data_IF_382256272468
#
_entry.id   IF_382256272468
#
_cell.length_a   1.000
_cell.length_b   1.000
_cell.length_c   1.000
_cell.angle_alpha   90.00
_cell.angle_beta   90.00
_cell.angle_gamma   90.00
#
_symmetry.space_group_name_H-M   'P 1'
#
loop_
_entity.id
_entity.type
_entity.pdbx_description
1 polymer ?
#
# COMPACT_ATOMS: atom_id res chain seq x y z
N UNK A 1 36.82 6.82 33.77
CA UNK A 1 35.99 7.62 32.82
C UNK A 1 34.66 6.86 32.00
N UNK A 2 34.29 5.60 32.44
CA UNK A 2 32.81 4.80 31.88
C UNK A 2 32.09 4.30 33.12
N UNK A 3 31.89 5.19 33.82
CA UNK A 3 30.88 5.49 34.89
C UNK A 3 29.58 5.74 34.37
N UNK A 4 28.92 4.73 34.14
CA UNK A 4 27.02 5.27 33.80
C UNK A 4 26.72 6.27 32.66
N UNK A 5 27.09 4.46 31.27
CA UNK A 5 26.07 4.54 30.09
C UNK A 5 24.67 4.34 31.16
N UNK A 6 23.93 4.32 31.48
CA UNK A 6 22.31 3.39 32.04
C UNK A 6 21.45 2.91 31.19
N UNK A 7 22.39 1.69 30.45
CA UNK A 7 21.89 0.75 29.50
C UNK A 7 21.53 0.28 30.24
N UNK A 8 20.13 -0.68 30.61
CA UNK A 8 19.47 -1.59 31.36
C UNK A 8 19.22 -2.54 29.85
N UNK A 9 19.79 -3.74 29.62
CA UNK A 9 19.55 -4.90 28.55
C UNK A 9 18.18 -5.54 29.00
N UNK A 10 18.39 -5.75 30.56
CA UNK A 10 17.10 -6.22 31.02
C UNK A 10 15.81 -4.78 30.85
N UNK A 11 15.64 -4.23 30.94
CA UNK A 11 14.70 -3.12 30.85
C UNK A 11 14.20 -3.28 29.57
N UNK A 12 15.31 -3.04 28.42
CA UNK A 12 15.02 -3.04 27.18
C UNK A 12 14.47 -3.62 26.45
N UNK A 13 14.60 -5.28 27.10
CA UNK A 13 13.86 -6.45 26.53
C UNK A 13 12.45 -6.73 27.37
N UNK A 14 12.64 -5.88 28.41
CA UNK A 14 10.91 -6.21 29.26
C UNK A 14 10.06 -4.78 28.70
N UNK A 15 10.88 -3.57 28.35
CA UNK A 15 9.92 -2.20 27.62
C UNK A 15 9.81 -2.67 26.70
N UNK A 16 10.71 -3.51 25.16
CA UNK A 16 9.94 -4.04 24.68
C UNK A 16 9.48 -5.28 24.41
N UNK A 17 9.14 -5.99 24.93
CA UNK A 17 8.48 -7.26 24.66
C UNK A 17 9.02 -8.08 23.87
N UNK A 18 10.28 -8.28 23.66
CA UNK A 18 11.22 -8.51 22.73
C UNK A 18 11.11 -9.94 23.32
N UNK A 19 10.87 -10.46 24.31
CA UNK A 19 11.19 -12.09 24.70
C UNK A 19 9.50 -12.97 24.51
N UNK A 20 8.43 -11.57 24.16
CA UNK A 20 7.52 -12.44 24.03
C UNK A 20 7.21 -12.14 21.84
N UNK A 21 7.18 -10.86 21.84
CA UNK A 21 6.94 -10.77 20.35
C UNK A 21 7.90 -9.96 19.83
N UNK A 22 8.25 -10.06 18.50
CA UNK A 22 8.81 -8.88 17.80
C UNK A 22 9.48 -7.76 17.71
N UNK A 23 10.05 -7.04 18.29
CA UNK A 23 9.51 -5.56 18.02
C UNK A 23 10.09 -4.65 16.85
N UNK A 24 8.94 -4.21 15.81
CA UNK A 24 9.04 -3.86 14.69
C UNK A 24 8.42 -2.58 14.97
N UNK A 25 9.41 -1.10 14.05
CA UNK A 25 9.21 0.22 14.96
C UNK A 25 9.32 0.68 12.60
N UNK A 26 8.89 1.61 13.12
CA UNK A 26 9.34 2.86 11.72
C UNK A 26 10.94 3.03 11.96
N UNK A 27 11.70 2.98 11.24
CA UNK A 27 13.19 3.37 11.98
C UNK A 27 13.42 5.12 12.06
N UNK A 28 13.39 5.09 13.79
CA UNK A 28 13.60 6.77 13.87
C UNK A 28 14.48 7.12 13.41
N UNK A 29 14.67 8.51 12.79
CA UNK A 29 15.81 9.11 11.75
C UNK A 29 17.18 9.00 12.53
N UNK A 30 17.45 8.81 13.86
CA UNK A 30 18.77 8.65 14.49
C UNK A 30 19.31 7.34 14.38
N UNK A 31 18.44 6.08 14.40
CA UNK A 31 18.83 4.44 14.00
C UNK A 31 19.05 4.84 12.49
N UNK A 32 18.25 5.34 11.77
CA UNK A 32 18.60 5.04 10.07
C UNK A 32 19.91 6.07 9.74
N UNK A 33 20.61 6.77 10.61
CA UNK A 33 21.83 7.52 10.07
C UNK A 33 22.69 6.30 11.09
N UNK A 34 22.46 6.43 12.29
CA UNK A 34 23.30 4.92 12.46
C UNK A 34 23.76 3.65 11.94
N UNK A 35 22.59 3.37 10.95
CA UNK A 35 23.11 2.19 9.91
C UNK A 35 23.48 2.90 9.43
N UNK A 36 23.14 3.36 8.42
CA UNK A 36 23.65 3.70 7.42
C UNK A 36 25.61 4.08 7.44
N UNK A 37 25.78 4.61 8.47
CA UNK A 37 27.13 5.21 9.08
C UNK A 37 27.63 3.68 9.55
N UNK A 38 27.29 2.66 10.10
CA UNK A 38 27.91 1.34 10.25
C UNK A 38 27.63 0.58 8.74
N UNK A 39 26.84 0.77 7.91
CA UNK A 39 26.99 -0.08 6.40
C UNK A 39 28.36 0.76 5.87
N UNK A 40 28.59 2.27 5.96
CA UNK A 40 29.59 2.48 5.34
C UNK A 40 30.94 2.54 5.84
N UNK A 41 31.01 2.30 7.40
CA UNK A 41 32.43 1.41 7.89
C UNK A 41 32.90 0.57 7.50
N UNK A 42 31.85 -0.80 7.02
CA UNK A 42 32.42 -2.13 6.80
C UNK A 42 33.73 -2.08 5.70
N UNK A 43 34.51 -3.02 6.48
CA UNK A 43 35.82 -2.58 6.00
C UNK A 43 36.48 -1.73 5.73
N UNK A 44 36.55 -0.41 6.03
CA UNK A 44 37.01 0.59 6.52
C UNK A 44 37.84 0.91 7.82
N UNK A 45 36.63 0.60 8.49
CA UNK A 45 36.90 0.91 10.20
C UNK A 45 37.58 -0.05 11.02
N UNK A 46 38.02 0.03 12.10
CA UNK A 46 38.25 -0.87 13.38
C UNK A 46 37.37 -1.47 14.24
N UNK A 47 37.34 -2.41 14.35
CA UNK A 47 36.25 -2.74 15.71
C UNK A 47 36.17 -1.80 16.67
N UNK A 48 36.80 -1.78 17.17
CA UNK A 48 36.33 -0.15 18.25
C UNK A 48 35.14 0.70 17.88
N UNK A 49 35.78 1.05 16.92
CA UNK A 49 34.49 1.70 16.11
C UNK A 49 33.32 1.43 15.68
N UNK A 50 32.71 0.03 15.89
CA UNK A 50 31.93 -0.77 16.01
C UNK A 50 31.59 -1.14 17.27
N UNK A 51 32.15 -1.28 18.27
CA UNK A 51 32.29 -1.29 19.33
C UNK A 51 31.38 0.41 20.27
N UNK A 52 31.78 1.01 19.90
CA UNK A 52 31.40 2.59 20.27
C UNK A 52 29.67 2.69 19.35
N UNK A 53 29.77 2.18 18.40
CA UNK A 53 28.12 2.22 17.33
C UNK A 53 27.27 0.99 18.03
N UNK A 54 28.05 0.23 18.49
CA UNK A 54 27.07 -0.77 19.29
C UNK A 54 26.40 -0.61 20.81
N UNK A 55 26.96 0.74 21.20
CA UNK A 55 26.89 1.34 22.45
C UNK A 55 25.45 2.67 22.29
N UNK A 56 25.83 3.04 21.30
CA UNK A 56 25.11 3.87 20.35
C UNK A 56 23.67 3.61 19.92
N UNK A 57 23.88 2.37 19.73
CA UNK A 57 22.45 1.16 19.38
C UNK A 57 21.69 1.56 20.14
N UNK A 58 22.66 0.85 21.50
CA UNK A 58 21.52 0.53 22.34
C UNK A 58 21.20 1.35 23.65
N UNK A 59 21.93 2.99 23.45
CA UNK A 59 21.27 3.85 23.93
C UNK A 59 20.13 4.13 22.94
N UNK A 60 19.72 4.37 22.04
CA UNK A 60 18.90 4.53 20.80
C UNK A 60 17.94 3.21 20.89
N UNK A 61 18.11 2.14 21.27
CA UNK A 61 16.81 1.06 21.95
C UNK A 61 16.36 1.70 22.57
N UNK A 62 16.98 1.92 23.71
CA UNK A 62 16.56 2.04 25.07
C UNK A 62 15.55 3.36 25.76
N UNK A 63 15.58 4.23 24.60
CA UNK A 63 14.64 5.19 24.26
C UNK A 63 13.79 5.11 23.42
N UNK A 64 13.20 3.78 22.68
CA UNK A 64 12.08 3.04 22.44
C UNK A 64 11.32 2.43 22.89
N UNK A 65 9.76 2.99 22.94
CA UNK A 65 8.65 2.33 23.71
C UNK A 65 7.72 1.24 23.07
N UNK A 66 6.98 0.69 23.48
CA UNK A 66 5.93 0.23 22.69
C UNK A 66 4.84 0.58 21.70
N UNK A 67 4.88 1.81 22.05
CA UNK A 67 3.81 3.27 21.03
C UNK A 67 4.95 3.71 20.14
N UNK A 68 5.92 3.59 19.88
CA UNK A 68 6.89 3.30 18.57
C UNK A 68 6.75 2.05 17.46
N UNK A 69 6.21 1.22 18.26
CA UNK A 69 6.33 0.40 17.06
C UNK A 69 4.89 0.17 16.11
N UNK A 70 4.84 -0.17 15.10
CA UNK A 70 3.69 -0.04 14.18
C UNK A 70 2.88 -1.28 14.51
N UNK A 71 1.93 -1.47 14.90
CA UNK A 71 0.89 -2.66 14.65
C UNK A 71 1.09 -3.53 13.11
N UNK A 72 2.47 -3.86 12.68
CA UNK A 72 2.40 -4.13 11.53
C UNK A 72 2.26 -5.85 11.77
N UNK A 73 0.63 -6.32 11.05
CA UNK A 73 0.71 -7.60 11.39
C UNK A 73 1.48 -8.57 10.28
N UNK A 74 2.68 -9.25 10.73
CA UNK A 74 2.91 -10.07 9.67
C UNK A 74 2.12 -11.29 9.08
N UNK A 75 2.15 -11.39 7.90
CA UNK A 75 1.46 -12.40 7.24
C UNK A 75 2.05 -13.36 6.14
N UNK A 76 1.72 -14.38 6.38
CA UNK A 76 2.58 -15.91 5.66
C UNK A 76 2.98 -14.99 4.46
N UNK A 77 3.70 -15.58 3.46
CA UNK A 77 4.23 -15.78 2.02
C UNK A 77 3.09 -16.07 1.40
N UNK A 78 1.75 -17.13 1.88
CA UNK A 78 0.75 -17.60 1.18
C UNK A 78 -0.44 -16.83 1.34
N UNK A 79 -0.42 -16.47 3.09
CA UNK A 79 -1.44 -15.42 2.73
C UNK A 79 -0.99 -14.44 1.93
N UNK A 80 -0.23 -13.42 1.75
CA UNK A 80 0.14 -12.51 0.70
C UNK A 80 -0.23 -13.10 -0.66
N UNK A 81 0.26 -14.34 -1.13
CA UNK A 81 0.25 -14.49 -2.29
C UNK A 81 -1.33 -15.01 -2.82
N UNK A 82 -1.94 -15.72 -2.00
CA UNK A 82 -3.22 -15.80 -2.37
C UNK A 82 -4.45 -14.75 -2.34
N UNK A 83 -3.84 -13.63 -1.73
CA UNK A 83 -4.42 -12.14 -1.27
C UNK A 83 -4.36 -11.32 -2.96
N UNK A 84 -3.04 -12.12 -3.31
CA UNK A 84 -2.36 -11.46 -4.85
C UNK A 84 -3.43 -12.02 -5.87
N UNK A 85 -3.41 -13.52 -5.68
CA UNK A 85 -4.12 -14.01 -6.68
C UNK A 85 -5.66 -13.71 -6.85
N UNK A 86 -6.56 -13.67 -5.60
CA UNK A 86 -7.60 -13.39 -5.50
C UNK A 86 -8.10 -11.58 -6.15
N UNK A 87 -6.94 -10.75 -6.23
CA UNK A 87 -6.97 -9.48 -6.79
C UNK A 87 -6.81 -9.50 -8.02
N UNK A 88 -6.19 -10.43 -8.06
CA UNK A 88 -5.76 -10.60 -10.02
C UNK A 88 -6.89 -11.24 -10.62
N UNK A 89 -7.84 -12.17 -9.75
CA UNK A 89 -9.12 -12.86 -10.08
C UNK A 89 -10.09 -11.88 -10.82
N UNK A 90 -10.10 -10.88 -9.61
CA UNK A 90 -11.53 -9.41 -9.64
C UNK A 90 -10.98 -9.13 -10.63
N UNK A 91 -9.46 -8.29 -10.79
CA UNK A 91 -9.55 -7.59 -12.03
C UNK A 91 -9.75 -7.63 -13.28
N UNK A 92 -8.73 -9.59 -13.68
CA UNK A 92 -9.41 -10.17 -14.69
C UNK A 92 -10.91 -10.40 -15.27
N UNK A 93 -11.83 -10.05 -13.95
CA UNK A 93 -12.98 -10.26 -14.27
C UNK A 93 -14.13 -9.48 -13.73
N UNK A 94 -13.73 -8.17 -14.41
CA UNK A 94 -14.96 -7.20 -13.79
C UNK A 94 -15.88 -6.54 -14.32
N UNK A 95 -16.73 -7.67 -15.38
CA UNK A 95 -17.90 -8.19 -15.80
C UNK A 95 -18.89 -8.76 -14.87
N UNK A 96 -18.31 -9.54 -14.03
CA UNK A 96 -18.79 -10.57 -12.78
C UNK A 96 -18.97 -10.24 -11.78
N UNK A 97 -19.90 -10.27 -11.11
CA UNK A 97 -20.76 -9.61 -9.71
C UNK A 97 -19.96 -11.20 -8.73
N UNK A 98 -19.03 -11.46 -8.97
CA UNK A 98 -18.25 -12.68 -7.63
C UNK A 98 -18.42 -11.94 -6.08
N UNK A 99 -18.90 -12.73 -5.19
CA UNK A 99 -19.33 -11.83 -4.11
C UNK A 99 -17.76 -12.17 -3.23
N UNK A 100 -16.62 -11.18 -2.14
CA UNK A 100 -15.76 -11.33 -2.24
C UNK A 100 -15.93 -12.61 -1.00
N UNK A 101 -16.71 -13.59 -0.60
CA UNK A 101 -17.08 -14.20 0.38
C UNK A 101 -16.90 -15.78 -0.40
N UNK A 102 -17.13 -15.77 -1.96
CA UNK A 102 -17.42 -17.05 -2.54
C UNK A 102 -15.89 -17.26 -3.12
N UNK A 103 -15.16 -16.07 -3.62
CA UNK A 103 -13.53 -16.22 -3.22
C UNK A 103 -13.29 -16.44 -3.22
N UNK A 104 -12.73 -15.61 -1.49
CA UNK A 104 -11.86 -16.20 -0.60
C UNK A 104 -12.49 -17.58 0.15
N UNK A 105 -13.97 -18.56 0.07
CA UNK A 105 -14.54 -19.52 0.12
C UNK A 105 -13.14 -20.33 -0.89
N UNK A 106 -13.54 -20.22 -2.48
CA UNK A 106 -12.97 -20.78 -3.05
C UNK A 106 -10.94 -20.85 -2.89
N UNK A 107 -10.68 -19.61 -2.38
CA UNK A 107 -8.94 -19.96 -2.45
C UNK A 107 -8.72 -20.30 -0.94
N UNK A 108 -9.49 -20.96 0.12
CA UNK A 108 -9.39 -21.48 1.71
C UNK A 108 -8.86 -20.37 2.49
N UNK A 109 -9.18 -19.20 2.28
CA UNK A 109 -9.09 -17.84 3.09
C UNK A 109 -9.72 -17.00 3.43
N UNK A 110 -9.87 -16.81 4.91
CA UNK A 110 -10.99 -16.13 6.14
C UNK A 110 -11.36 -14.61 5.37
N UNK A 111 -12.73 -14.43 5.05
CA UNK A 111 -12.75 -12.98 4.84
C UNK A 111 -12.06 -11.73 5.33
N UNK A 112 -12.29 -12.23 6.57
CA UNK A 112 -11.18 -11.26 7.58
C UNK A 112 -9.85 -11.21 7.45
N UNK A 113 -9.57 -12.18 7.23
CA UNK A 113 -8.30 -11.96 7.25
C UNK A 113 -7.86 -11.35 5.74
N UNK A 114 -8.18 -11.96 4.82
CA UNK A 114 -8.18 -11.65 3.88
C UNK A 114 -8.32 -9.83 3.53
N UNK A 115 -9.06 -9.61 4.19
CA UNK A 115 -9.66 -7.55 3.87
C UNK A 115 -8.13 -7.31 5.04
N UNK A 116 -7.49 -7.58 6.17
CA UNK A 116 -6.61 -7.55 6.44
C UNK A 116 -5.29 -7.05 5.74
N UNK A 117 -5.19 -8.13 5.09
CA UNK A 117 -3.76 -8.64 4.15
C UNK A 117 -4.09 -7.53 3.33
N UNK A 118 -5.18 -7.49 2.39
CA UNK A 118 -5.29 -6.72 1.50
C UNK A 118 -5.18 -5.38 1.46
N UNK A 119 -5.77 -4.78 2.94
CA UNK A 119 -5.50 -3.48 3.04
C UNK A 119 -4.20 -3.08 3.56
N UNK A 120 -3.39 -4.22 3.59
CA UNK A 120 -1.57 -4.16 4.40
C UNK A 120 -0.73 -3.89 2.86
N UNK A 121 -1.44 -4.26 1.84
CA UNK A 121 -0.83 -4.43 0.63
C UNK A 121 -0.98 -3.60 -0.78
N UNK A 122 -2.40 -3.09 0.02
CA UNK A 122 -3.31 -1.55 -0.95
C UNK A 122 -3.72 -0.76 -0.65
N UNK A 123 -3.13 -0.57 0.52
CA UNK A 123 -3.88 0.49 1.57
C UNK A 123 -4.64 0.93 1.24
N UNK A 124 -6.06 0.25 0.87
CA UNK A 124 -7.29 0.51 0.87
C UNK A 124 -8.38 -0.83 0.87
N UNK A 125 -10.15 -0.71 0.88
CA UNK A 125 -10.66 -2.04 0.54
C UNK A 125 -10.79 -2.22 -0.55
N UNK A 126 -10.57 -3.69 -0.55
CA UNK A 126 -10.86 -4.49 -2.60
C UNK A 126 -11.74 -3.76 -3.24
N UNK A 127 -12.89 -3.29 -2.50
CA UNK A 127 -14.02 -2.85 -3.64
C UNK A 127 -13.94 -1.23 -3.42
N UNK A 128 -13.17 -0.57 -2.83
CA UNK A 128 -12.53 0.78 -3.19
C UNK A 128 -11.30 1.14 -4.07
N UNK A 129 -10.66 -0.30 -4.17
CA UNK A 129 -9.92 -0.46 -5.10
C UNK A 129 -9.91 -0.53 -6.72
N UNK A 130 -11.24 -1.81 -6.57
CA UNK A 130 -11.79 -2.04 -7.85
C UNK A 130 -12.47 -1.12 -8.22
N UNK A 131 -12.95 -0.66 -7.26
CA UNK A 131 -13.99 0.78 -7.96
C UNK A 131 -13.32 1.87 -9.11
N UNK A 132 -11.80 1.97 -7.90
CA UNK A 132 -10.62 3.11 -8.48
C UNK A 132 -10.14 2.44 -10.07
N UNK A 133 -9.56 1.03 -10.08
CA UNK A 133 -9.08 0.41 -10.89
C UNK A 133 -10.15 0.41 -12.60
N UNK A 134 -11.53 0.45 -12.20
CA UNK A 134 -12.52 0.49 -13.08
C UNK A 134 -12.37 1.57 -13.96
N UNK A 135 -12.61 2.67 -12.89
CA UNK A 135 -12.27 4.32 -13.05
C UNK A 135 -11.01 4.15 -13.76
N UNK A 136 -10.28 4.17 -14.01
CA UNK A 136 -8.84 4.51 -14.37
C UNK A 136 -9.19 3.74 -15.76
N UNK A 137 -9.51 2.68 -16.03
CA UNK A 137 -9.59 2.47 -17.36
C UNK A 137 -10.94 2.36 -17.86
N UNK A 138 -11.85 3.17 -17.46
CA UNK A 138 -12.83 3.95 -18.33
C UNK A 138 -12.30 5.46 -18.26
N UNK A 139 -11.81 5.46 -17.75
CA UNK A 139 -10.66 7.36 -17.95
C UNK A 139 -9.90 7.07 -19.49
N UNK A 140 -8.98 5.97 -19.27
CA UNK A 140 -8.29 5.65 -20.32
C UNK A 140 -9.19 5.49 -21.81
N UNK A 141 -10.23 4.76 -21.52
CA UNK A 141 -11.67 4.35 -22.82
C UNK A 141 -12.38 5.43 -23.38
N UNK A 142 -12.53 6.41 -22.13
CA UNK A 142 -12.93 7.76 -23.07
C UNK A 142 -12.38 8.60 -23.75
N UNK A 143 -10.65 8.57 -23.80
CA UNK A 143 -9.97 9.66 -24.18
C UNK A 143 -9.33 8.86 -24.87
N UNK A 144 -9.46 7.60 -25.45
CA UNK A 144 -8.63 6.83 -26.64
C UNK A 144 -9.67 5.72 -27.36
N UNK A 145 -10.93 6.07 -27.27
CA UNK A 145 -12.03 5.51 -27.97
C UNK A 145 -13.42 6.78 -28.48
N UNK A 146 -14.11 6.53 -29.01
CA UNK A 146 -15.29 6.70 -29.41
C UNK A 146 -16.50 5.75 -28.62
N UNK A 147 -16.22 4.66 -27.75
CA UNK A 147 -16.84 3.74 -27.68
C UNK A 147 -18.30 4.71 -26.53
N UNK A 148 -19.57 3.92 -26.48
CA UNK A 148 -20.19 4.68 -26.09
C UNK A 148 -20.31 4.79 -24.77
N UNK A 149 -20.55 5.53 -23.73
CA UNK A 149 -20.17 5.67 -22.18
C UNK A 149 -21.52 4.47 -21.82
N UNK A 150 -22.59 4.25 -22.03
CA UNK A 150 -23.42 2.70 -21.75
C UNK A 150 -22.49 1.41 -22.08
N UNK A 151 -21.87 1.38 -22.88
CA UNK A 151 -21.14 0.20 -23.49
C UNK A 151 -20.05 0.48 -22.33
N UNK A 152 -18.87 1.17 -22.46
CA UNK A 152 -18.22 1.21 -21.35
C UNK A 152 -18.56 1.25 -20.03
N UNK A 153 -19.74 1.20 -19.71
CA UNK A 153 -19.88 0.92 -18.48
C UNK A 153 -20.55 -0.62 -18.23
N UNK A 154 -21.14 -0.98 -18.88
CA UNK A 154 -21.48 -2.14 -18.65
C UNK A 154 -20.24 -3.69 -19.16
N UNK A 155 -19.45 -3.21 -19.82
CA UNK A 155 -17.84 -3.69 -19.59
C UNK A 155 -17.01 -3.94 -18.51
N UNK A 156 -17.69 -2.67 -17.79
CA UNK A 156 -17.02 -2.39 -16.54
C UNK A 156 -17.54 -3.29 -15.31
N UNK A 157 -19.01 -3.57 -16.02
CA UNK A 157 -19.81 -4.61 -14.60
C UNK A 157 -20.74 -3.15 -13.73
N UNK A 158 -21.09 -2.42 -13.80
CA UNK A 158 -22.14 -1.36 -13.72
C UNK A 158 -23.54 -1.98 -14.23
N UNK A 159 -24.48 -2.02 -13.88
CA UNK A 159 -25.99 -2.30 -14.38
C UNK A 159 -26.74 -1.47 -14.92
N UNK A 160 -26.34 0.15 -14.90
CA UNK A 160 -26.48 0.76 -15.92
C UNK A 160 -25.08 2.13 -15.79
N UNK A 161 -25.57 2.84 -17.22
CA UNK A 161 -24.64 4.27 -17.12
C UNK A 161 -24.72 4.93 -15.99
N UNK A 162 -26.14 5.19 -14.88
CA UNK A 162 -25.84 6.01 -14.38
C UNK A 162 -25.47 6.47 -13.11
N UNK A 163 -25.19 4.62 -12.30
CA UNK A 163 -24.10 3.78 -11.16
C UNK A 163 -23.16 4.27 -11.84
N UNK A 164 -22.96 3.81 -13.19
CA UNK A 164 -21.44 4.31 -13.35
C UNK A 164 -20.81 5.80 -13.43
N UNK A 165 -21.51 6.45 -14.08
CA UNK A 165 -21.68 7.95 -13.96
C UNK A 165 -21.15 8.67 -13.00
N UNK A 166 -22.16 8.27 -11.56
CA UNK A 166 -21.80 8.69 -9.96
C UNK A 166 -20.75 7.76 -9.32
N UNK A 167 -19.91 6.80 -10.05
CA UNK A 167 -18.77 6.34 -9.11
C UNK A 167 -17.47 6.62 -10.04
N UNK A 168 -17.60 7.27 -10.72
CA UNK A 168 -16.66 8.18 -11.93
C UNK A 168 -16.50 9.19 -11.10
N UNK A 169 -17.56 10.14 -11.62
CA UNK A 169 -17.71 11.62 -10.67
C UNK A 169 -17.20 11.11 -9.32
N UNK A 170 -17.67 10.28 -8.76
CA UNK A 170 -16.58 10.06 -6.93
C UNK A 170 -15.05 10.14 -7.45
N UNK A 171 -14.68 9.49 -8.22
CA UNK A 171 -12.89 9.18 -8.50
C UNK A 171 -12.58 10.19 -9.00
N UNK A 172 -13.16 11.14 -10.09
CA UNK A 172 -12.54 12.15 -11.02
C UNK A 172 -12.74 13.66 -10.83
N UNK A 173 -14.28 13.65 -9.86
CA UNK A 173 -14.62 15.13 -9.33
C UNK A 173 -15.66 15.52 -11.02
N UNK A 174 -15.38 14.82 -11.87
CA UNK A 174 -16.29 15.23 -12.87
C UNK A 174 -16.96 13.89 -13.71
N UNK A 175 -17.99 13.93 -14.58
CA UNK A 175 -19.19 13.29 -15.11
C UNK A 175 -17.72 12.77 -16.61
N UNK A 176 -18.74 11.33 -16.98
CA UNK A 176 -17.77 10.55 -17.92
C UNK A 176 -17.53 11.93 -19.69
N UNK A 177 -19.14 12.24 -19.78
CA UNK A 177 -19.09 13.32 -20.77
C UNK A 177 -18.18 13.92 -20.58
N UNK A 178 -18.34 14.87 -19.40
CA UNK A 178 -17.34 15.99 -19.14
C UNK A 178 -16.19 15.72 -19.47
N UNK A 179 -15.71 14.77 -18.77
CA UNK A 179 -14.14 14.40 -18.79
C UNK A 179 -13.83 14.00 -20.59
N UNK A 180 -14.44 13.41 -21.18
CA UNK A 180 -14.15 13.11 -22.69
C UNK A 180 -14.33 14.52 -23.52
N UNK A 181 -15.05 15.11 -23.05
CA UNK A 181 -15.40 16.68 -23.72
C UNK A 181 -14.34 17.55 -23.45
N UNK A 182 -13.72 17.73 -22.30
CA UNK A 182 -12.68 18.89 -21.74
C UNK A 182 -11.41 18.46 -22.70
N UNK A 183 -10.98 17.27 -22.45
CA UNK A 183 -9.61 16.59 -22.90
C UNK A 183 -9.47 17.11 -24.80
N UNK A 184 -10.66 16.70 -25.32
CA UNK A 184 -10.88 16.35 -26.65
C UNK A 184 -10.72 18.21 -27.21
N UNK A 185 -11.17 18.93 -26.07
CA UNK A 185 -11.05 20.72 -26.56
C UNK A 185 -9.75 20.98 -26.21
N UNK A 186 -8.96 20.50 -24.86
CA UNK A 186 -7.17 20.81 -24.98
C UNK A 186 -7.02 19.81 -25.85
N UNK A 187 -6.96 18.90 -26.38
CA UNK A 187 -5.90 18.45 -27.85
C UNK A 187 -5.93 18.97 -28.81
N UNK A 188 -7.49 19.28 -29.15
CA UNK A 188 -7.76 20.40 -29.89
C UNK A 188 -6.61 21.68 -29.64
N UNK A 189 -6.70 22.27 -28.85
CA UNK A 189 -6.36 23.77 -28.56
C UNK A 189 -4.54 23.58 -28.80
N UNK A 190 -4.15 22.65 -28.27
CA UNK A 190 -2.58 22.36 -28.68
C UNK A 190 -2.57 21.40 -29.82
N UNK A 191 -2.54 21.13 -30.58
CA UNK A 191 -2.67 20.01 -31.70
C UNK A 191 -3.35 21.24 -33.35
N UNK A 192 -4.49 21.60 -32.70
CA UNK A 192 -5.48 22.02 -33.52
C UNK A 192 -4.94 23.08 -34.90
N UNK A 193 -3.82 23.78 -33.99
CA UNK A 193 -2.77 25.25 -34.60
C UNK A 193 -1.57 25.11 -35.55
N UNK A 194 -1.32 23.31 -35.79
CA UNK A 194 -0.51 22.96 -36.93
C UNK A 194 -1.01 22.61 -37.88
N UNK A 195 -1.58 23.51 -38.53
CA UNK A 195 -2.52 23.05 -40.27
C UNK A 195 -2.21 24.38 -40.71
#
# INVERSE_FOLDING_TARGET
MMQAIPINLDSIGSTLEIEKNWYLSTTPPKLQNLFSEMYEAKGIEQAAYFKIKAVELLYHMNQLTQNHGCDFKYFDKGQIRTTKEIWGYMISHLEEKHSLEDLTRKYKINLSLFHMVFSQIYGDTPYSCLKKYKMNIAAGRLLDSEDKIGEIAIDLGYSNASKFAKAFQSVYGELPKDYRKNKKEYERAIFGNLR
#
